data_IF_084600632076
#
_entry.id   IF_084600632076
#
_cell.length_a   1.000
_cell.length_b   1.000
_cell.length_c   1.000
_cell.angle_alpha   90.00
_cell.angle_beta   90.00
_cell.angle_gamma   90.00
#
_symmetry.space_group_name_H-M   'P 1'
#
loop_
_entity.id
_entity.type
_entity.pdbx_description
1 polymer ?
#
# COMPACT_ATOMS: atom_id res chain seq x y z
N UNK A 1 -36.97 -1.14 -92.60
CA UNK A 1 -36.68 -0.88 -90.72
C UNK A 1 -34.91 -1.00 -90.74
N UNK A 2 -34.66 -0.09 -90.68
CA UNK A 2 -33.23 0.09 -90.73
C UNK A 2 -32.60 -0.45 -89.09
N UNK A 3 -31.35 -1.47 -88.62
CA UNK A 3 -30.85 -0.98 -87.42
C UNK A 3 -29.96 0.14 -87.58
N UNK A 4 -30.11 0.61 -86.24
CA UNK A 4 -29.53 1.20 -85.67
C UNK A 4 -28.08 0.85 -84.84
N UNK A 5 -26.82 1.16 -85.57
CA UNK A 5 -25.75 0.98 -85.13
C UNK A 5 -25.45 1.99 -83.73
N UNK A 6 -25.08 0.81 -82.99
CA UNK A 6 -24.28 1.82 -81.82
C UNK A 6 -23.01 2.24 -82.16
N UNK A 7 -23.02 3.61 -82.23
CA UNK A 7 -21.17 4.04 -81.73
C UNK A 7 -20.58 4.28 -80.51
N UNK A 8 -19.80 2.79 -80.23
CA UNK A 8 -19.28 3.10 -79.22
C UNK A 8 -17.61 3.85 -79.61
N UNK A 9 -17.85 5.10 -79.62
CA UNK A 9 -16.44 5.82 -80.29
C UNK A 9 -16.11 6.41 -78.75
N UNK A 10 -14.94 5.82 -78.39
CA UNK A 10 -13.90 6.83 -77.89
C UNK A 10 -12.70 6.02 -77.44
N UNK A 11 -12.06 5.18 -78.89
CA UNK A 11 -10.67 5.09 -79.06
C UNK A 11 -9.75 5.94 -78.65
N UNK A 12 -9.06 6.91 -77.66
CA UNK A 12 -8.25 7.81 -77.29
C UNK A 12 -7.31 6.93 -76.15
N UNK A 13 -6.21 6.37 -76.99
CA UNK A 13 -5.04 5.52 -76.02
C UNK A 13 -4.57 6.55 -75.41
N UNK A 14 -4.17 6.28 -73.81
CA UNK A 14 -3.80 7.34 -73.23
C UNK A 14 -1.67 7.56 -73.80
N UNK A 15 -1.55 8.45 -73.69
CA UNK A 15 -0.23 8.80 -73.86
C UNK A 15 0.81 8.87 -72.78
N UNK A 16 1.66 8.62 -73.34
CA UNK A 16 2.98 7.73 -72.63
C UNK A 16 3.28 9.19 -71.33
N UNK A 17 3.17 10.80 -71.42
CA UNK A 17 3.04 11.54 -70.95
C UNK A 17 2.20 12.25 -69.81
N UNK A 18 1.01 11.60 -70.52
CA UNK A 18 -0.34 11.55 -69.32
C UNK A 18 0.10 10.55 -67.92
N UNK A 19 0.35 9.37 -68.67
CA UNK A 19 0.49 8.22 -66.95
C UNK A 19 1.73 8.27 -66.71
N UNK A 20 3.04 9.42 -66.87
CA UNK A 20 3.68 9.46 -65.77
C UNK A 20 3.45 10.87 -65.12
N UNK A 21 2.44 12.15 -65.85
CA UNK A 21 2.27 12.44 -65.01
C UNK A 21 1.02 12.30 -63.83
N UNK A 22 0.34 11.13 -64.06
CA UNK A 22 -0.57 10.95 -63.69
C UNK A 22 -0.16 9.57 -62.20
N UNK A 23 0.89 9.46 -62.45
CA UNK A 23 1.95 8.12 -61.36
C UNK A 23 2.80 9.34 -60.71
N UNK A 24 3.09 10.53 -61.23
CA UNK A 24 3.48 11.77 -60.34
C UNK A 24 2.65 12.28 -59.20
N UNK A 25 1.79 12.71 -59.73
CA UNK A 25 0.67 13.00 -58.65
C UNK A 25 0.24 12.01 -58.24
N UNK A 26 -0.16 10.72 -58.44
CA UNK A 26 -0.72 9.89 -56.98
C UNK A 26 1.18 9.24 -56.69
N UNK A 27 2.09 9.27 -56.53
CA UNK A 27 3.14 9.44 -55.99
C UNK A 27 2.85 10.87 -54.54
N UNK A 28 2.74 11.58 -55.30
CA UNK A 28 3.05 13.25 -54.17
C UNK A 28 1.86 12.69 -53.40
N UNK A 29 0.37 12.52 -53.82
CA UNK A 29 -0.65 12.82 -52.89
C UNK A 29 -0.34 11.10 -51.58
N UNK A 30 0.10 9.75 -52.46
CA UNK A 30 0.59 8.95 -51.17
C UNK A 30 1.19 9.46 -50.18
N UNK A 31 2.39 9.98 -50.98
CA UNK A 31 3.54 10.28 -49.49
C UNK A 31 2.97 11.68 -48.77
N UNK A 32 2.15 12.17 -48.90
CA UNK A 32 1.50 13.40 -48.35
C UNK A 32 0.38 12.94 -46.90
N UNK A 33 -0.22 11.89 -47.74
CA UNK A 33 -1.23 10.55 -46.84
C UNK A 33 -0.66 10.01 -45.74
N UNK A 34 1.01 9.21 -46.55
CA UNK A 34 1.35 8.91 -45.84
C UNK A 34 2.20 9.51 -44.13
N UNK A 35 2.48 10.53 -44.58
CA UNK A 35 3.36 11.79 -43.86
C UNK A 35 1.74 11.79 -42.22
N UNK A 36 0.24 11.60 -43.14
CA UNK A 36 -0.73 12.39 -42.04
C UNK A 36 -0.78 11.34 -41.23
N UNK A 37 -0.68 10.13 -42.01
CA UNK A 37 -1.36 8.85 -40.99
C UNK A 37 0.23 8.58 -40.09
N UNK A 38 1.36 8.67 -40.29
CA UNK A 38 2.51 8.89 -39.78
C UNK A 38 2.37 9.73 -38.33
N UNK A 39 2.27 10.83 -38.39
CA UNK A 39 1.91 12.07 -37.58
C UNK A 39 0.75 11.78 -36.55
N UNK A 40 -0.52 10.99 -37.11
CA UNK A 40 -1.90 10.90 -36.58
C UNK A 40 -1.24 9.89 -35.60
N UNK A 41 -0.45 8.52 -36.31
CA UNK A 41 -0.05 7.58 -35.10
C UNK A 41 0.79 7.72 -34.16
N UNK A 42 1.71 8.81 -34.38
CA UNK A 42 2.90 9.29 -33.06
C UNK A 42 1.57 10.32 -32.14
N UNK A 43 1.09 10.79 -32.61
CA UNK A 43 -0.25 11.61 -31.74
C UNK A 43 -1.05 11.01 -30.87
N UNK A 44 -1.77 9.53 -31.25
CA UNK A 44 -2.25 8.31 -30.97
C UNK A 44 -1.34 7.78 -29.84
N UNK A 45 -0.41 7.53 -29.98
CA UNK A 45 0.21 6.85 -29.13
C UNK A 45 0.65 7.63 -27.94
N UNK A 46 0.73 9.02 -28.03
CA UNK A 46 1.07 9.92 -27.08
C UNK A 46 0.01 10.19 -26.46
N UNK A 47 -1.19 10.14 -26.83
CA UNK A 47 -2.23 10.60 -25.89
C UNK A 47 -2.48 9.09 -25.44
N UNK A 48 -2.42 7.73 -25.28
CA UNK A 48 -2.52 7.07 -24.85
C UNK A 48 -1.38 6.64 -23.47
N UNK A 49 -0.14 6.73 -23.78
CA UNK A 49 0.74 7.09 -22.69
C UNK A 49 -0.05 7.87 -21.81
N UNK A 50 -0.14 9.14 -21.74
CA UNK A 50 -1.09 10.15 -21.40
C UNK A 50 -2.03 9.74 -20.50
N UNK A 51 -3.08 9.25 -21.01
CA UNK A 51 -4.09 8.57 -20.85
C UNK A 51 -3.92 7.64 -19.91
N UNK A 52 -3.12 6.80 -19.88
CA UNK A 52 -2.72 5.75 -19.07
C UNK A 52 -2.13 6.08 -17.89
N UNK A 53 -1.11 6.96 -17.86
CA UNK A 53 -0.26 7.66 -16.91
C UNK A 53 -1.15 8.23 -15.92
N UNK A 54 -2.27 9.24 -16.50
CA UNK A 54 -3.22 9.77 -15.96
C UNK A 54 -3.82 8.98 -14.99
N UNK A 55 -4.72 7.65 -15.33
CA UNK A 55 -5.42 6.75 -14.42
C UNK A 55 -4.94 5.91 -14.27
N UNK A 56 -2.84 5.63 -13.63
CA UNK A 56 -2.51 5.23 -12.93
C UNK A 56 -1.98 5.62 -11.85
N UNK A 57 -1.97 7.37 -11.75
CA UNK A 57 -1.72 8.12 -10.81
C UNK A 57 -3.55 8.44 -10.20
N UNK A 58 -4.37 8.10 -10.82
CA UNK A 58 -5.26 8.53 -10.22
C UNK A 58 -5.73 7.23 -9.59
N UNK A 59 -6.10 6.31 -9.50
CA UNK A 59 -5.70 4.79 -9.41
C UNK A 59 -4.97 4.31 -7.64
N UNK A 60 -3.67 4.87 -7.72
CA UNK A 60 -3.20 5.17 -6.49
C UNK A 60 -3.51 6.17 -5.86
N UNK A 61 -3.40 7.51 -6.33
CA UNK A 61 -4.06 7.95 -5.21
C UNK A 61 -5.58 7.68 -4.22
N UNK A 62 -6.34 7.18 -5.18
CA UNK A 62 -7.16 6.27 -5.09
C UNK A 62 -7.23 5.09 -3.82
N UNK A 63 -6.10 4.27 -4.03
CA UNK A 63 -6.08 3.26 -2.94
C UNK A 63 -5.11 4.07 -1.99
N UNK A 64 -3.80 4.84 -1.93
CA UNK A 64 -3.87 5.61 -1.18
C UNK A 64 -4.93 6.22 -0.25
N UNK A 65 -5.82 6.94 -0.70
CA UNK A 65 -7.02 7.71 0.00
C UNK A 65 -7.83 6.67 0.75
N UNK A 66 -8.08 5.13 -0.02
CA UNK A 66 -8.69 4.42 0.92
C UNK A 66 -8.15 3.55 2.10
N UNK A 67 -6.91 4.37 1.77
CA UNK A 67 -5.73 3.42 3.03
C UNK A 67 -5.41 4.36 4.33
N UNK A 68 -5.49 5.59 3.98
CA UNK A 68 -5.05 6.45 4.65
C UNK A 68 -6.97 6.54 5.61
N UNK A 69 -8.07 6.54 5.31
CA UNK A 69 -9.19 6.59 5.51
C UNK A 69 -9.44 4.94 6.21
N UNK A 70 -8.50 4.08 6.17
CA UNK A 70 -8.53 2.67 6.98
C UNK A 70 -7.52 3.01 8.29
N UNK A 71 -6.51 3.80 7.86
CA UNK A 71 -5.39 3.69 9.27
C UNK A 71 -5.87 4.44 10.62
N UNK A 72 -5.54 3.48 11.44
CA UNK A 72 -5.39 3.65 12.68
C UNK A 72 -6.99 2.48 13.48
N UNK A 73 -7.64 2.39 12.55
CA UNK A 73 -8.59 1.26 13.04
C UNK A 73 -8.04 0.15 14.33
N UNK A 74 -9.08 0.02 14.46
CA UNK A 74 -9.06 -0.73 15.93
C UNK A 74 -7.05 -0.78 16.90
N UNK A 75 -7.03 0.66 16.28
CA UNK A 75 -5.40 0.69 17.32
C UNK A 75 -5.55 1.63 18.50
N UNK A 76 -5.13 1.34 19.29
CA UNK A 76 -5.09 2.81 20.59
C UNK A 76 -4.12 3.77 20.45
N UNK A 77 -4.59 5.15 20.94
CA UNK A 77 -3.34 6.41 20.88
C UNK A 77 -2.37 6.18 21.07
N UNK A 78 -1.54 5.80 21.91
CA UNK A 78 -0.20 4.98 22.04
C UNK A 78 0.57 4.21 20.77
N UNK A 79 -0.35 3.73 20.22
CA UNK A 79 0.29 3.11 18.80
C UNK A 79 0.55 3.92 17.40
N UNK A 80 1.18 3.59 16.56
CA UNK A 80 1.73 4.87 15.68
C UNK A 80 1.40 4.17 14.69
N UNK A 81 0.18 4.25 14.60
CA UNK A 81 -0.65 4.07 13.07
C UNK A 81 -0.54 4.81 12.00
N UNK A 82 -0.11 5.91 12.00
CA UNK A 82 0.58 6.85 10.76
C UNK A 82 1.69 7.25 11.45
N UNK A 83 2.64 7.05 10.27
CA UNK A 83 3.97 7.64 10.13
C UNK A 83 4.37 7.91 8.61
N UNK A 84 4.89 9.05 8.76
CA UNK A 84 5.55 9.94 8.15
C UNK A 84 7.17 10.33 8.19
N UNK A 85 7.98 9.58 6.89
CA UNK A 85 9.90 10.32 7.32
C UNK A 85 9.70 10.19 6.03
N UNK A 86 11.10 11.52 6.27
CA UNK A 86 11.63 12.30 5.11
C UNK A 86 10.39 12.61 4.15
N UNK A 87 9.52 13.10 4.18
CA UNK A 87 8.37 13.44 3.49
C UNK A 87 8.21 12.52 2.44
N UNK A 88 8.56 11.04 2.35
CA UNK A 88 8.42 11.02 0.97
C UNK A 88 8.17 8.99 1.38
N UNK A 89 8.06 8.67 2.48
CA UNK A 89 7.80 7.14 2.94
C UNK A 89 6.46 7.48 3.89
N UNK A 90 5.30 6.72 3.87
CA UNK A 90 4.12 6.86 4.37
C UNK A 90 3.96 5.46 4.85
N UNK A 91 3.96 5.45 6.16
CA UNK A 91 3.38 3.90 6.55
C UNK A 91 2.00 4.45 7.14
N UNK A 92 0.86 3.20 6.97
CA UNK A 92 -0.12 3.20 7.43
C UNK A 92 -0.35 1.53 8.14
N UNK A 93 -1.02 1.75 9.39
CA UNK A 93 -1.34 0.45 10.45
C UNK A 93 -2.52 0.61 10.84
N UNK A 94 -3.47 -1.00 10.84
CA UNK A 94 -4.64 -1.00 11.57
C UNK A 94 -4.42 -2.21 11.74
N UNK A 95 -5.03 -2.73 13.12
CA UNK A 95 -5.15 -4.11 13.63
C UNK A 95 -6.75 -4.54 13.10
N UNK A 96 -6.85 -6.08 12.29
CA UNK A 96 -7.27 -6.61 11.72
C UNK A 96 -8.90 -7.14 12.62
N UNK A 97 -7.76 -7.43 13.96
CA UNK A 97 -8.96 -8.16 15.24
C UNK A 97 -8.90 -6.61 15.90
N UNK A 98 -10.13 -7.24 16.83
CA UNK A 98 -10.30 -6.56 18.11
C UNK A 98 -9.68 -6.52 19.26
N UNK A 99 -9.50 -7.91 19.47
CA UNK A 99 -8.59 -8.70 20.73
C UNK A 99 -7.40 -8.08 20.19
N UNK A 100 -6.66 -7.72 21.52
CA UNK A 100 -5.17 -7.30 21.36
C UNK A 100 -4.35 -8.16 22.60
N UNK A 101 -3.27 -9.30 21.88
CA UNK A 101 -3.29 -10.05 23.23
C UNK A 101 -1.88 -9.28 24.02
N UNK A 102 -1.47 -9.60 25.38
CA UNK A 102 0.05 -8.80 26.00
C UNK A 102 0.66 -9.31 25.82
N UNK A 103 2.09 -9.18 25.94
CA UNK A 103 3.55 -9.91 26.38
C UNK A 103 3.50 -10.23 27.78
N UNK A 104 3.15 -11.72 27.95
CA UNK A 104 3.39 -11.97 29.96
C UNK A 104 4.29 -12.49 30.18
N UNK A 105 5.50 -12.62 29.09
CA UNK A 105 6.48 -13.19 29.74
C UNK A 105 7.06 -12.82 30.54
N UNK A 106 7.63 -13.56 31.90
CA UNK A 106 8.44 -12.93 32.98
C UNK A 106 9.82 -12.72 32.85
N UNK A 107 10.66 -12.78 32.08
CA UNK A 107 11.63 -12.41 31.48
C UNK A 107 12.08 -11.78 30.77
N UNK A 108 10.57 -11.26 29.52
CA UNK A 108 10.35 -10.51 28.49
C UNK A 108 11.16 -10.96 27.37
N UNK A 109 11.19 -10.61 26.27
CA UNK A 109 12.53 -10.82 25.29
C UNK A 109 13.46 -10.39 25.19
N UNK A 110 14.89 -11.08 24.86
CA UNK A 110 15.80 -10.26 24.29
C UNK A 110 15.87 -10.34 23.10
N UNK A 111 16.79 -8.96 22.47
CA UNK A 111 17.18 -9.31 21.03
C UNK A 111 17.84 -9.50 20.88
N UNK A 112 18.45 -10.66 19.93
CA UNK A 112 18.99 -11.62 19.24
C UNK A 112 18.79 -13.24 19.71
N UNK A 113 17.91 -13.17 20.56
CA UNK A 113 17.53 -14.41 21.20
C UNK A 113 16.12 -15.10 20.15
N UNK A 114 16.48 -16.74 20.37
CA UNK A 114 15.63 -17.47 19.31
C UNK A 114 14.40 -18.17 20.12
N UNK A 115 14.12 -17.25 21.45
CA UNK A 115 12.78 -17.60 22.01
C UNK A 115 11.03 -17.99 20.88
N UNK A 116 10.77 -18.95 21.42
CA UNK A 116 9.74 -18.67 20.49
C UNK A 116 8.42 -19.22 21.26
N UNK A 117 8.25 -19.38 21.94
CA UNK A 117 7.30 -19.69 23.46
C UNK A 117 7.01 -18.32 23.95
N UNK A 118 5.85 -17.51 23.91
CA UNK A 118 5.51 -16.10 24.15
C UNK A 118 4.15 -16.95 24.68
N UNK A 119 4.45 -16.20 26.26
CA UNK A 119 3.26 -16.28 27.08
C UNK A 119 2.07 -15.00 27.03
N UNK A 120 1.29 -14.99 26.99
CA UNK A 120 -0.25 -14.21 26.41
C UNK A 120 -0.70 -13.57 27.62
N UNK A 121 -1.16 -14.59 28.54
CA UNK A 121 -1.56 -14.78 29.88
C UNK A 121 -1.10 -15.79 30.83
N UNK A 122 -1.06 -15.48 32.20
CA UNK A 122 0.00 -15.92 33.24
C UNK A 122 -1.53 -16.15 34.47
N UNK A 123 -1.64 -17.29 35.51
CA UNK A 123 -2.14 -17.61 36.62
C UNK A 123 -1.47 -18.00 37.87
N UNK A 124 0.26 -16.92 38.11
CA UNK A 124 0.62 -17.04 38.73
C UNK A 124 -0.07 -16.24 40.23
N UNK A 125 1.15 -16.18 41.69
CA UNK A 125 0.16 -15.34 42.50
C UNK A 125 -0.22 -13.50 42.40
N UNK A 126 0.42 -13.16 41.52
CA UNK A 126 0.41 -11.53 41.28
C UNK A 126 1.15 -11.21 40.08
N UNK A 127 0.46 -11.64 38.85
CA UNK A 127 0.53 -11.09 37.58
C UNK A 127 0.29 -9.62 37.00
N UNK A 128 0.72 -9.23 36.54
CA UNK A 128 0.27 -7.82 36.12
C UNK A 128 -1.41 -8.26 35.57
N UNK A 129 -2.30 -6.65 35.89
CA UNK A 129 -3.93 -6.77 35.86
C UNK A 129 -4.18 -7.45 34.00
N UNK A 130 -3.46 -6.85 33.08
CA UNK A 130 -3.23 -7.13 31.64
C UNK A 130 -3.01 -8.40 31.43
N UNK A 131 -2.28 -9.02 32.20
CA UNK A 131 -1.92 -10.20 31.93
C UNK A 131 -2.51 -11.69 32.25
N UNK A 132 -3.77 -11.22 33.40
CA UNK A 132 -4.63 -12.32 33.84
C UNK A 132 -5.80 -12.48 32.59
N UNK A 133 -5.78 -14.09 32.69
CA UNK A 133 -6.60 -14.54 31.41
C UNK A 133 -8.10 -14.07 31.62
N UNK A 134 -8.63 -13.85 30.49
CA UNK A 134 -9.94 -13.53 30.23
C UNK A 134 -10.83 -14.57 29.53
N UNK A 135 -11.46 -14.83 30.21
CA UNK A 135 -12.02 -16.53 29.81
C UNK A 135 -13.94 -15.93 30.33
N UNK A 136 -14.12 -15.45 29.23
CA UNK A 136 -15.73 -14.89 29.22
C UNK A 136 -16.77 -15.97 29.63
N UNK A 137 -16.48 -17.00 28.44
CA UNK A 137 -17.02 -17.80 28.56
C UNK A 137 -17.45 -19.27 29.33
N UNK A 138 -15.98 -19.29 30.28
CA UNK A 138 -15.65 -20.15 31.04
C UNK A 138 -15.31 -21.34 30.70
N UNK A 139 -14.99 -21.71 29.40
CA UNK A 139 -14.38 -22.83 28.63
C UNK A 139 -12.82 -22.99 29.38
N UNK A 140 -12.08 -22.11 30.10
CA UNK A 140 -10.82 -22.21 30.55
C UNK A 140 -9.74 -21.50 29.76
N UNK A 141 -10.25 -20.64 28.62
CA UNK A 141 -9.59 -20.07 28.09
C UNK A 141 -9.13 -18.63 27.81
N UNK A 142 -8.37 -18.24 27.26
CA UNK A 142 -8.30 -16.35 26.82
C UNK A 142 -9.02 -16.40 25.64
N UNK A 143 -10.33 -15.63 25.60
CA UNK A 143 -10.67 -15.28 24.74
C UNK A 143 -10.29 -14.55 23.37
N UNK A 144 -9.45 -13.78 23.74
CA UNK A 144 -8.26 -13.15 23.05
C UNK A 144 -7.36 -14.10 22.25
N UNK A 145 -6.67 -14.97 22.85
CA UNK A 145 -5.96 -15.80 22.64
C UNK A 145 -6.55 -17.28 21.30
N UNK A 146 -8.12 -17.21 21.56
CA UNK A 146 -8.92 -17.56 20.83
C UNK A 146 -9.74 -17.34 19.33
N UNK A 147 -9.58 -15.74 19.65
CA UNK A 147 -9.44 -14.89 18.49
C UNK A 147 -8.36 -14.56 17.42
N UNK A 148 -7.39 -15.07 18.45
CA UNK A 148 -6.13 -15.12 17.51
C UNK A 148 -5.78 -16.00 17.05
N UNK A 149 -6.33 -17.78 17.44
CA UNK A 149 -5.77 -18.90 16.90
C UNK A 149 -7.11 -19.20 15.86
N UNK A 150 -8.40 -18.64 16.07
CA UNK A 150 -9.36 -18.64 15.26
C UNK A 150 -8.89 -17.94 14.06
N UNK A 151 -8.51 -16.79 13.87
CA UNK A 151 -8.28 -16.02 12.49
C UNK A 151 -6.63 -16.83 12.21
N UNK A 152 -5.63 -16.85 12.76
CA UNK A 152 -4.66 -18.17 12.07
C UNK A 152 -5.03 -19.22 11.01
N UNK A 153 -6.33 -19.77 11.98
CA UNK A 153 -6.51 -21.25 11.00
C UNK A 153 -7.31 -20.93 9.92
N UNK A 154 -8.30 -19.94 10.06
CA UNK A 154 -8.73 -19.26 8.77
C UNK A 154 -7.58 -18.27 7.75
N UNK A 155 -6.57 -18.81 8.32
CA UNK A 155 -5.79 -17.71 7.09
C UNK A 155 -4.25 -18.43 6.83
N UNK A 156 -4.80 -20.00 6.75
CA UNK A 156 -3.39 -21.09 6.36
C UNK A 156 -3.01 -21.59 6.90
N UNK A 157 -3.46 -21.28 8.89
CA UNK A 157 -2.21 -22.22 9.92
C UNK A 157 -1.09 -21.31 10.45
N UNK A 158 -0.52 -20.26 9.91
CA UNK A 158 0.62 -19.55 9.69
C UNK A 158 0.45 -18.04 9.02
N UNK A 159 0.20 -17.00 10.54
CA UNK A 159 0.46 -15.73 9.78
C UNK A 159 1.02 -15.13 10.61
N UNK A 160 1.27 -13.73 9.74
CA UNK A 160 2.32 -13.01 10.91
C UNK A 160 1.58 -11.86 11.66
N UNK A 161 2.11 -11.79 13.09
CA UNK A 161 1.44 -10.62 13.69
C UNK A 161 3.16 -9.83 13.97
N UNK A 162 1.98 -8.88 14.89
CA UNK A 162 3.04 -7.49 15.01
C UNK A 162 3.31 -7.59 16.41
N UNK A 163 4.45 -7.42 16.97
CA UNK A 163 4.57 -7.21 19.18
C UNK A 163 5.47 -5.98 19.11
N UNK A 164 4.50 -4.70 19.76
CA UNK A 164 5.01 -3.65 19.85
C UNK A 164 5.30 -3.15 21.24
N UNK A 165 6.23 -2.33 21.41
CA UNK A 165 6.66 -2.03 23.05
C UNK A 165 6.13 -0.27 22.93
N UNK A 166 4.90 0.23 23.86
CA UNK A 166 4.59 1.54 23.66
C UNK A 166 5.52 2.13 24.55
N UNK A 167 6.39 1.99 25.38
CA UNK A 167 7.16 2.74 26.08
C UNK A 167 8.33 2.74 25.41
N UNK A 168 8.97 1.90 24.77
CA UNK A 168 10.33 2.14 23.67
C UNK A 168 9.87 2.42 22.09
N UNK A 169 8.77 2.58 21.98
CA UNK A 169 8.02 2.63 19.90
C UNK A 169 8.92 2.17 19.39
N UNK A 170 9.25 0.52 20.22
CA UNK A 170 9.75 -0.43 19.04
C UNK A 170 8.90 -1.59 18.70
N UNK A 171 8.76 -2.16 17.41
CA UNK A 171 8.19 -3.55 17.03
C UNK A 171 8.64 -4.09 16.03
N UNK A 172 8.48 -5.21 15.94
CA UNK A 172 8.63 -6.20 14.94
C UNK A 172 7.59 -7.32 14.39
N UNK A 173 7.42 -7.51 13.04
CA UNK A 173 6.64 -8.83 12.83
C UNK A 173 7.44 -10.01 13.04
N UNK A 174 6.47 -10.76 13.17
CA UNK A 174 7.07 -12.34 13.45
C UNK A 174 5.83 -13.30 13.36
N UNK A 175 6.73 -14.41 12.85
CA UNK A 175 5.48 -15.58 12.23
C UNK A 175 4.92 -16.41 13.35
N UNK A 176 3.52 -16.26 13.34
CA UNK A 176 2.83 -17.10 14.18
C UNK A 176 2.14 -18.54 13.84
N UNK A 177 2.23 -19.43 14.57
CA UNK A 177 1.80 -20.61 13.87
C UNK A 177 1.49 -21.86 14.81
N UNK A 178 1.46 -21.98 16.20
CA UNK A 178 0.61 -22.65 16.97
C UNK A 178 0.23 -21.74 18.00
N UNK A 179 -0.71 -22.42 19.31
CA UNK A 179 -0.80 -22.23 20.60
C UNK A 179 -0.88 -23.40 21.15
N UNK A 180 -0.51 -23.33 22.37
CA UNK A 180 -0.68 -24.37 23.57
C UNK A 180 -1.76 -24.32 24.66
N UNK A 181 -3.04 -24.65 24.74
CA UNK A 181 -3.84 -24.94 25.49
C UNK A 181 -3.89 -24.61 27.32
N UNK A 182 -2.55 -25.76 27.88
CA UNK A 182 -2.48 -25.79 28.76
C UNK A 182 -1.77 -24.59 29.06
N UNK A 183 -1.39 -23.37 28.44
CA UNK A 183 0.01 -22.57 29.13
C UNK A 183 -0.59 -21.30 28.51
N UNK A 184 -1.83 -20.95 27.93
CA UNK A 184 -1.91 -19.67 27.51
C UNK A 184 -0.51 -18.72 26.22
N UNK A 185 0.31 -19.33 26.07
CA UNK A 185 1.31 -18.86 25.05
C UNK A 185 0.84 -19.09 23.51
N UNK A 186 1.57 -18.29 23.00
CA UNK A 186 1.54 -18.52 21.13
C UNK A 186 3.41 -18.84 21.21
N UNK A 187 3.16 -19.89 19.66
CA UNK A 187 4.52 -19.82 19.17
C UNK A 187 4.75 -19.18 17.78
N UNK A 188 6.11 -18.94 17.86
CA UNK A 188 6.86 -18.47 16.82
C UNK A 188 7.37 -19.28 15.93
N UNK A 189 7.02 -19.37 14.40
CA UNK A 189 7.53 -20.39 13.63
C UNK A 189 9.08 -20.95 13.57
N UNK A 190 9.59 -19.02 13.50
CA UNK A 190 10.98 -19.04 12.90
C UNK A 190 11.40 -17.96 13.70
N UNK A 191 12.60 -17.19 13.54
CA UNK A 191 13.78 -16.09 13.33
C UNK A 191 14.34 -15.60 14.79
N UNK A 192 15.44 -15.08 14.73
CA UNK A 192 15.48 -14.03 15.87
C UNK A 192 14.93 -12.85 16.54
N UNK A 193 14.64 -12.59 17.77
CA UNK A 193 14.06 -11.22 17.98
C UNK A 193 15.04 -9.92 18.09
N UNK A 194 14.62 -9.23 17.32
CA UNK A 194 15.10 -7.70 16.47
C UNK A 194 15.36 -6.84 17.90
N UNK A 195 14.80 -6.82 18.52
CA UNK A 195 14.06 -5.89 19.72
C UNK A 195 14.12 -6.51 20.95
N UNK A 196 14.43 -5.55 22.03
CA UNK A 196 14.09 -6.10 23.55
C UNK A 196 12.48 -5.93 23.68
N UNK A 197 11.91 -6.49 24.56
CA UNK A 197 10.08 -6.50 24.71
C UNK A 197 10.55 -6.66 26.57
N UNK A 198 9.76 -5.67 27.06
CA UNK A 198 10.16 -5.98 28.58
C UNK A 198 9.19 -6.87 29.18
N UNK A 199 9.20 -7.48 30.23
CA UNK A 199 8.14 -8.83 30.99
C UNK A 199 7.41 -8.17 31.66
N UNK A 200 6.83 -6.88 31.67
CA UNK A 200 6.36 -5.59 32.72
C UNK A 200 4.34 -5.78 32.29
N UNK A 201 4.74 -6.83 31.07
CA UNK A 201 3.05 -6.43 30.59
C UNK A 201 2.96 -5.24 29.85
N UNK A 202 3.93 -4.62 29.23
CA UNK A 202 3.72 -3.22 28.31
C UNK A 202 3.41 -3.19 27.05
N UNK A 203 4.07 -4.50 26.47
CA UNK A 203 4.26 -4.60 24.81
C UNK A 203 3.01 -5.45 24.60
N UNK A 204 2.11 -4.91 23.71
CA UNK A 204 1.16 -5.58 22.87
C UNK A 204 1.49 -6.17 21.70
N UNK A 205 0.60 -7.46 21.27
CA UNK A 205 0.56 -7.84 20.06
C UNK A 205 -0.87 -8.03 19.45
N UNK A 206 0.03 -7.98 17.82
CA UNK A 206 -1.46 -7.20 17.34
C UNK A 206 -1.74 -7.95 15.91
N UNK A 207 -2.65 -8.52 15.50
CA UNK A 207 -2.88 -8.89 14.04
C UNK A 207 -2.67 -7.49 13.19
N UNK A 208 -1.44 -7.83 12.80
CA UNK A 208 -1.37 -6.18 12.20
C UNK A 208 -1.59 -6.08 10.79
N UNK A 209 -1.92 -5.18 9.91
CA UNK A 209 -1.74 -4.59 8.42
C UNK A 209 -0.71 -3.50 8.10
N UNK A 210 0.13 -3.28 7.77
CA UNK A 210 1.07 -2.45 7.59
C UNK A 210 1.26 -2.35 5.84
N UNK A 211 1.32 -1.17 5.57
CA UNK A 211 0.90 -0.73 4.09
C UNK A 211 2.34 0.76 4.44
N UNK A 212 2.98 -0.05 3.85
CA UNK A 212 4.30 1.26 3.49
C UNK A 212 4.36 1.69 2.25
N UNK A 213 4.58 3.25 1.96
CA UNK A 213 4.00 3.66 0.37
C UNK A 213 6.30 4.06 0.36
N UNK A 214 6.69 3.47 -0.64
CA UNK A 214 8.06 4.45 -0.77
C UNK A 214 8.48 4.75 -2.32
N UNK A 215 9.28 5.72 -2.13
CA UNK A 215 9.11 6.25 -3.52
C UNK A 215 11.25 5.43 -3.84
N UNK A 216 11.13 4.22 -4.90
CA UNK A 216 12.41 3.33 -5.09
C UNK A 216 12.98 3.85 -6.53
N UNK A 217 13.80 3.84 -7.21
CA UNK A 217 14.22 3.46 -8.51
C UNK A 217 13.27 4.01 -9.65
N UNK A 218 12.17 5.33 -9.13
CA UNK A 218 11.16 5.95 -9.75
C UNK A 218 9.86 5.20 -9.85
N UNK A 219 9.93 4.36 -8.94
CA UNK A 219 8.72 3.41 -8.82
C UNK A 219 8.08 3.82 -7.38
N UNK A 220 7.05 4.00 -7.56
CA UNK A 220 6.29 4.19 -5.87
C UNK A 220 5.52 2.42 -6.17
N UNK A 221 6.31 1.99 -4.75
CA UNK A 221 6.38 0.78 -4.37
C UNK A 221 5.60 0.62 -2.85
N UNK A 222 4.69 -0.06 -2.94
CA UNK A 222 3.65 -0.65 -1.82
C UNK A 222 4.52 -2.40 -0.93
N UNK A 223 5.12 -1.85 0.43
CA UNK A 223 5.37 -2.99 1.31
C UNK A 223 4.81 -3.26 2.21
N UNK A 224 4.21 -4.54 2.17
CA UNK A 224 2.54 -4.76 3.28
C UNK A 224 3.50 -5.73 4.13
N UNK A 225 3.18 -5.85 5.48
CA UNK A 225 3.14 -6.39 6.61
C UNK A 225 5.23 -6.64 6.90
N UNK A 226 5.82 -5.54 6.47
CA UNK A 226 7.42 -5.85 6.40
C UNK A 226 7.72 -6.27 5.37
N UNK A 227 7.64 -7.18 4.33
CA UNK A 227 7.93 -7.51 3.44
C UNK A 227 8.48 -7.20 2.19
N UNK A 228 9.41 -6.53 2.66
CA UNK A 228 10.35 -5.67 2.15
C UNK A 228 10.97 -6.41 0.64
N UNK A 229 10.87 -8.00 0.53
CA UNK A 229 11.86 -8.98 -0.29
C UNK A 229 10.34 -8.61 -1.71
N UNK A 230 9.37 -8.31 -1.39
CA UNK A 230 8.15 -8.65 -2.11
C UNK A 230 7.48 -7.55 -3.06
N UNK A 231 7.90 -6.05 -3.04
CA UNK A 231 7.32 -5.38 -2.95
C UNK A 231 6.60 -5.16 -4.47
N UNK A 232 5.19 -4.66 -4.29
CA UNK A 232 4.04 -4.13 -5.09
C UNK A 232 4.21 -2.94 -5.48
N UNK A 233 4.20 -2.77 -6.58
CA UNK A 233 4.66 -1.91 -7.81
C UNK A 233 3.18 -1.02 -8.02
N UNK A 234 3.08 0.28 -7.66
CA UNK A 234 1.96 0.67 -7.97
C UNK A 234 1.82 1.80 -8.63
N UNK A 235 2.67 2.82 -9.53
CA UNK A 235 3.00 3.56 -10.67
C UNK A 235 4.41 3.89 -10.75
N UNK A 236 4.60 3.71 -11.83
CA UNK A 236 5.91 3.98 -12.79
C UNK A 236 5.93 5.36 -13.19
N UNK A 237 7.47 5.56 -13.43
CA UNK A 237 7.97 6.86 -14.04
C UNK A 237 7.77 7.69 -12.79
N UNK A 238 7.26 7.54 -11.69
CA UNK A 238 7.57 8.91 -10.71
C UNK A 238 8.79 9.37 -10.07
N UNK A 239 8.39 10.38 -10.58
CA UNK A 239 10.19 11.32 -9.77
C UNK A 239 10.08 12.15 -8.80
N UNK A 240 8.20 12.50 -8.11
CA UNK A 240 8.16 12.78 -6.84
C UNK A 240 7.39 11.96 -6.06
N UNK A 241 7.59 11.85 -4.50
CA UNK A 241 6.58 11.36 -3.82
C UNK A 241 6.21 12.30 -2.94
N UNK A 242 5.60 13.15 -2.49
CA UNK A 242 6.05 13.94 -0.80
C UNK A 242 4.25 13.63 -0.38
N UNK A 243 5.17 13.64 1.04
CA UNK A 243 3.94 13.27 2.09
C UNK A 243 4.41 14.09 3.12
N UNK A 244 2.82 14.77 3.49
CA UNK A 244 2.96 15.17 4.90
C UNK A 244 1.57 15.62 5.85
N UNK A 245 1.54 15.61 7.21
CA UNK A 245 1.07 15.23 8.05
C UNK A 245 0.56 16.55 8.52
N UNK A 246 -0.74 17.02 8.28
CA UNK A 246 -1.48 18.18 8.86
C UNK A 246 -1.84 17.96 10.44
N UNK A 247 -1.80 18.72 11.14
CA UNK A 247 -2.33 18.22 12.86
C UNK A 247 -3.46 19.42 13.28
N UNK A 248 -4.36 18.69 13.96
CA UNK A 248 -5.53 19.61 14.69
C UNK A 248 -5.18 21.40 14.93
N UNK A 249 -3.70 21.47 15.37
CA UNK A 249 -3.49 22.73 15.72
C UNK A 249 -2.90 23.36 14.15
N UNK A 250 -3.11 22.62 13.15
CA UNK A 250 -3.18 23.68 11.93
C UNK A 250 -1.29 23.47 11.11
N UNK A 251 -0.44 22.54 12.47
CA UNK A 251 0.76 22.25 12.01
C UNK A 251 1.01 21.23 10.83
N UNK A 252 2.10 21.28 9.71
CA UNK A 252 2.80 20.29 9.31
C UNK A 252 3.75 19.93 9.29
N UNK A 253 3.62 18.41 9.17
CA UNK A 253 5.06 17.90 9.31
C UNK A 253 5.33 17.02 8.13
N UNK A 254 6.50 16.82 7.76
CA UNK A 254 6.96 15.99 6.94
C UNK A 254 7.83 14.76 7.59
N UNK A 255 7.66 14.74 8.62
CA UNK A 255 8.46 13.50 9.83
C UNK A 255 7.41 13.55 10.93
N UNK A 256 6.55 12.93 11.04
CA UNK A 256 5.32 12.05 11.98
C UNK A 256 5.44 11.07 12.32
N UNK A 257 5.03 10.70 13.29
CA UNK A 257 4.50 9.71 14.15
C UNK A 257 5.89 9.40 15.29
N UNK A 258 6.88 10.10 15.06
CA UNK A 258 8.05 10.19 16.28
C UNK A 258 7.61 9.62 18.14
N UNK A 259 8.67 10.00 18.71
CA UNK A 259 7.54 9.78 20.12
C UNK A 259 7.49 11.17 20.90
N UNK A 260 5.99 10.82 20.76
CA UNK A 260 5.48 12.46 22.10
C UNK A 260 4.29 12.46 20.71
N UNK A 261 4.11 12.37 19.46
CA UNK A 261 3.10 12.66 18.42
C UNK A 261 2.30 11.50 18.12
N UNK A 262 0.88 11.87 18.44
CA UNK A 262 0.09 10.65 18.69
C UNK A 262 -0.87 10.86 16.89
N UNK A 263 -0.92 9.86 16.80
CA UNK A 263 -1.92 9.42 15.53
C UNK A 263 -3.09 10.15 15.08
N UNK A 264 -3.65 10.13 16.69
CA UNK A 264 -5.10 10.79 16.96
C UNK A 264 -4.97 12.01 16.57
N UNK A 265 -3.76 13.12 16.79
CA UNK A 265 -4.09 14.47 16.57
C UNK A 265 -3.41 14.74 14.89
N UNK A 266 -3.38 13.89 14.30
CA UNK A 266 -3.60 13.88 12.40
C UNK A 266 -5.13 14.94 11.87
N UNK A 267 -5.24 15.67 11.76
CA UNK A 267 -6.37 16.33 11.15
C UNK A 267 -6.49 15.65 9.49
N UNK A 268 -5.58 16.04 8.43
CA UNK A 268 -5.23 15.47 7.28
C UNK A 268 -4.00 14.77 7.13
N UNK A 269 -4.07 14.13 5.94
CA UNK A 269 -2.32 13.48 5.57
C UNK A 269 -2.54 14.49 3.80
N UNK A 270 -1.74 15.45 3.51
CA UNK A 270 -1.43 15.64 1.83
C UNK A 270 -0.21 14.71 1.52
N UNK A 271 -0.64 14.55 0.04
CA UNK A 271 -0.10 13.48 -0.63
C UNK A 271 0.02 14.21 -1.91
N UNK A 272 1.02 14.11 -2.70
CA UNK A 272 1.66 14.33 -3.70
C UNK A 272 2.42 13.62 -4.65
N UNK A 273 2.21 13.35 -5.93
CA UNK A 273 2.68 11.94 -6.69
C UNK A 273 3.06 12.60 -8.10
N UNK A 274 4.38 12.86 -8.35
CA UNK A 274 4.70 13.95 -9.66
C UNK A 274 5.22 12.54 -10.65
N UNK A 275 4.75 12.26 -11.57
CA UNK A 275 5.74 11.52 -12.74
C UNK A 275 6.11 12.05 -14.15
N UNK A 276 7.01 11.82 -14.44
CA UNK A 276 7.69 12.28 -16.03
C UNK A 276 7.54 10.99 -17.14
N UNK A 277 7.03 11.89 -18.54
CA UNK A 277 7.07 10.95 -19.54
C UNK A 277 7.27 12.43 -20.50
N UNK A 278 8.22 11.95 -21.37
CA UNK A 278 8.90 12.93 -22.64
C UNK A 278 8.80 13.75 -22.26
N UNK A 279 9.77 14.24 -21.25
CA UNK A 279 10.18 15.73 -20.73
C UNK A 279 8.83 16.84 -19.95
N UNK A 280 7.84 16.25 -20.13
CA UNK A 280 6.96 16.81 -19.69
C UNK A 280 6.30 15.65 -17.88
N UNK A 281 6.29 16.78 -16.83
CA UNK A 281 5.75 16.57 -15.37
C UNK A 281 4.40 16.64 -15.40
N UNK A 282 3.77 15.60 -14.44
CA UNK A 282 2.05 15.70 -14.25
C UNK A 282 2.40 15.45 -12.50
N UNK A 283 1.60 16.27 -11.81
CA UNK A 283 1.54 16.04 -10.63
C UNK A 283 0.08 16.24 -10.33
N UNK A 284 -0.22 15.54 -9.25
CA UNK A 284 -1.84 15.16 -8.57
C UNK A 284 -1.00 15.11 -7.33
N UNK A 285 -2.34 15.87 -6.68
CA UNK A 285 -2.13 16.49 -5.06
C UNK A 285 -3.61 15.55 -4.53
N UNK A 286 -3.42 15.15 -3.11
CA UNK A 286 -5.05 14.76 -2.68
C UNK A 286 -4.68 15.17 -1.12
N UNK A 287 -5.80 15.97 -0.78
CA UNK A 287 -6.29 15.67 1.07
C UNK A 287 -6.76 14.67 1.73
N UNK A 288 -6.39 13.70 2.29
CA UNK A 288 -6.97 12.65 3.00
C UNK A 288 -7.31 12.55 4.20
N UNK A 289 -8.25 12.35 4.84
CA UNK A 289 -9.29 12.08 6.20
C UNK A 289 -8.92 11.05 6.88
N UNK A 290 -8.24 10.68 8.00
CA UNK A 290 -8.12 9.35 8.89
C UNK A 290 -9.25 8.93 9.61
N UNK A 291 -9.74 8.03 9.63
CA UNK A 291 -11.03 7.51 10.49
C UNK A 291 -10.82 7.99 12.03
N UNK A 292 -10.41 8.88 11.99
CA UNK A 292 -9.91 9.64 13.68
C UNK A 292 -10.97 10.36 14.13
N UNK A 293 -11.98 9.95 13.65
CA UNK A 293 -13.51 10.58 14.12
C UNK A 293 -13.86 10.27 15.60
N UNK A 294 -13.15 10.80 16.68
CA UNK A 294 -13.69 11.59 17.79
C UNK A 294 -14.43 12.72 17.16
N UNK A 295 -15.61 12.19 16.53
CA UNK A 295 -17.09 13.18 16.36
C UNK A 295 -17.31 13.72 17.89
N UNK A 296 -16.51 15.01 18.55
CA UNK A 296 -17.45 15.31 18.99
C UNK A 296 -18.89 15.96 18.88
#
# INVERSE_FOLDING_TARGET
>A
MPQKRSTLASAKGLTLIELLVALGIGALILALSLGLVLSNRQLYTLDQTRTALNQNLRAALDLLGADIRQAGERTPMDFPAVQVSSGNTLVLRRNLLEAVLTLCDRNGIRAGSSQDVLFVARRDHSPPPQCLPQDGDGNGWDDRLEAFARYRQENGGEVTFYLYDPTTGRGEFFPYDAEDQSRFHIHRARGRWTNDYPGNGTSRIYALEERRYVLQDGLLHLILNGNAAAPLRLVDRVTGFRVAVRTQDGRTHTDFGSRGQRWTDVAAILVEVTVQEGGRSRTLSGEYFPRNVLSQ
#
